data_IF_449972962585
#
_entry.id   IF_449972962585
#
_cell.length_a   1.000
_cell.length_b   1.000
_cell.length_c   1.000
_cell.angle_alpha   90.00
_cell.angle_beta   90.00
_cell.angle_gamma   90.00
#
_symmetry.space_group_name_H-M   'P 1'
#
loop_
_entity.id
_entity.type
_entity.pdbx_description
1 polymer ?
#
# COMPACT_ATOMS: atom_id res chain seq x y z
N UNK A 1 -14.92 -15.93 10.67
CA UNK A 1 -15.16 -14.70 9.62
C UNK A 1 -15.89 -13.85 10.18
N UNK A 2 -17.04 -13.63 10.31
CA UNK A 2 -17.75 -12.68 11.02
C UNK A 2 -17.60 -12.00 12.18
N UNK A 3 -16.40 -12.21 13.01
CA UNK A 3 -15.53 -11.83 14.44
C UNK A 3 -14.44 -11.03 13.73
N UNK A 4 -13.93 -11.52 12.85
CA UNK A 4 -12.67 -10.49 11.87
C UNK A 4 -13.62 -9.49 11.32
N UNK A 5 -14.03 -9.68 10.57
CA UNK A 5 -15.47 -8.42 10.12
C UNK A 5 -15.52 -7.74 10.94
N UNK A 6 -16.24 -7.94 12.39
CA UNK A 6 -16.63 -6.87 12.90
C UNK A 6 -15.50 -6.43 13.86
N UNK A 7 -14.26 -7.01 14.60
CA UNK A 7 -13.41 -6.49 14.24
C UNK A 7 -12.30 -4.93 13.81
N UNK A 8 -13.05 -5.30 12.17
CA UNK A 8 -12.90 -4.49 11.41
C UNK A 8 -13.13 -3.61 10.94
N UNK A 9 -14.54 -3.61 11.28
CA UNK A 9 -15.08 -2.29 11.47
C UNK A 9 -15.14 -1.37 12.48
N UNK A 10 -15.06 -2.02 13.58
CA UNK A 10 -14.98 -1.46 14.99
C UNK A 10 -13.59 -0.35 14.67
N UNK A 11 -12.63 -1.04 14.40
CA UNK A 11 -11.35 -0.12 14.36
C UNK A 11 -11.60 0.91 13.39
N UNK A 12 -12.06 0.18 12.17
CA UNK A 12 -12.50 1.69 11.42
C UNK A 12 -13.02 2.87 11.92
N UNK A 13 -14.40 2.88 12.78
CA UNK A 13 -14.89 3.85 13.34
C UNK A 13 -14.04 4.53 14.82
N UNK A 14 -13.45 3.72 15.50
CA UNK A 14 -12.36 3.96 16.11
C UNK A 14 -11.18 5.21 15.55
N UNK A 15 -10.69 4.10 14.55
CA UNK A 15 -10.04 5.25 13.83
C UNK A 15 -10.32 6.37 13.68
N UNK A 16 -11.57 6.67 13.16
CA UNK A 16 -12.18 7.85 12.66
C UNK A 16 -12.70 8.74 13.35
N UNK A 17 -12.82 8.34 14.84
CA UNK A 17 -13.23 9.27 15.84
C UNK A 17 -11.68 9.74 16.34
N UNK A 18 -10.72 8.87 16.67
CA UNK A 18 -9.42 9.57 16.96
C UNK A 18 -8.77 10.22 15.78
N UNK A 19 -9.03 10.30 14.61
CA UNK A 19 -8.49 10.98 13.43
C UNK A 19 -7.97 12.77 13.70
N UNK A 20 -9.17 13.24 14.63
CA UNK A 20 -9.17 15.07 14.56
C UNK A 20 -7.57 15.09 15.58
N UNK A 21 -7.80 14.16 16.31
CA UNK A 21 -6.40 14.39 17.37
C UNK A 21 -5.38 13.78 17.06
N UNK A 22 -5.35 13.01 15.79
CA UNK A 22 -4.10 12.42 15.43
C UNK A 22 -2.68 13.39 15.09
N UNK A 23 -1.77 13.28 15.09
CA UNK A 23 -0.61 14.31 15.01
C UNK A 23 -0.59 13.34 13.64
N UNK A 24 0.42 14.42 12.12
CA UNK A 24 0.19 14.40 10.83
C UNK A 24 -1.22 13.64 10.47
N UNK A 25 -2.90 14.69 10.77
CA UNK A 25 -4.02 14.19 10.37
C UNK A 25 -3.58 14.27 8.55
N UNK A 26 -3.06 15.39 8.23
CA UNK A 26 -2.68 15.30 6.56
C UNK A 26 -2.56 14.43 5.86
N UNK A 27 -1.33 13.29 6.51
CA UNK A 27 -1.19 12.24 5.93
C UNK A 27 -2.09 11.13 5.90
N UNK A 28 -2.77 10.91 6.65
CA UNK A 28 -3.86 10.23 7.37
C UNK A 28 -5.49 10.56 6.42
N UNK A 29 -5.57 11.79 6.39
CA UNK A 29 -6.48 12.04 5.50
C UNK A 29 -6.06 11.90 3.88
N UNK A 30 -4.72 12.12 3.28
CA UNK A 30 -4.38 11.85 1.98
C UNK A 30 -4.68 10.38 1.74
N UNK A 31 -3.74 9.47 2.67
CA UNK A 31 -3.99 8.04 2.62
C UNK A 31 -5.63 7.75 2.12
N UNK A 32 -6.54 7.98 3.28
CA UNK A 32 -8.35 7.76 2.93
C UNK A 32 -8.66 7.72 1.70
N UNK A 33 -7.88 9.13 0.91
CA UNK A 33 -8.88 9.12 -0.38
C UNK A 33 -8.48 8.53 -1.25
N UNK A 34 -6.83 7.80 -1.30
CA UNK A 34 -6.22 7.03 -2.08
C UNK A 34 -6.67 6.01 -2.25
N UNK A 35 -6.48 5.25 -0.45
CA UNK A 35 -6.76 3.85 -0.47
C UNK A 35 -8.48 3.17 0.06
N UNK A 36 -9.29 4.38 0.64
CA UNK A 36 -10.34 3.90 0.60
C UNK A 36 -10.65 3.94 2.47
N UNK A 37 -9.71 3.83 3.45
CA UNK A 37 -9.53 3.40 4.45
C UNK A 37 -8.38 4.22 5.37
N UNK A 38 -8.76 4.25 6.91
CA UNK A 38 -8.18 4.74 7.25
C UNK A 38 -6.96 4.14 8.07
N UNK A 39 -5.48 4.38 7.38
CA UNK A 39 -4.68 3.21 8.22
C UNK A 39 -4.76 3.36 10.13
N UNK A 40 -4.56 1.95 10.55
CA UNK A 40 -4.14 2.38 11.70
C UNK A 40 -3.15 2.16 12.53
N UNK A 41 -1.91 1.87 11.86
CA UNK A 41 -0.62 2.68 12.19
C UNK A 41 0.20 2.74 10.96
N UNK A 42 0.04 3.98 11.16
CA UNK A 42 0.57 4.77 9.65
C UNK A 42 2.61 4.93 9.45
N UNK A 43 3.01 3.87 10.86
CA UNK A 43 4.66 3.71 10.47
C UNK A 43 5.14 3.13 9.37
N UNK A 44 4.14 1.98 9.04
CA UNK A 44 4.68 1.87 7.56
C UNK A 44 4.20 2.26 6.42
N UNK A 45 3.27 2.92 6.70
CA UNK A 45 2.98 4.16 5.15
C UNK A 45 3.78 4.94 5.15
N UNK A 46 4.88 5.30 6.18
CA UNK A 46 5.33 6.32 6.07
C UNK A 46 6.69 5.65 5.52
N UNK A 47 6.98 4.63 5.90
CA UNK A 47 8.55 3.70 5.53
C UNK A 47 8.13 3.46 4.02
N UNK A 48 7.00 3.12 3.62
CA UNK A 48 6.59 2.71 2.44
C UNK A 48 7.08 3.88 1.29
N UNK A 49 6.81 5.27 2.02
CA UNK A 49 6.64 6.35 1.18
C UNK A 49 8.46 6.74 1.12
N UNK A 50 9.01 6.38 1.98
CA UNK A 50 10.75 6.68 1.97
C UNK A 50 11.35 5.72 1.12
N UNK A 51 11.76 6.42 -0.27
CA UNK A 51 12.86 5.84 -1.05
C UNK A 51 14.03 5.65 -0.37
N UNK A 52 15.13 4.68 -1.36
CA UNK A 52 16.47 3.97 -0.66
C UNK A 52 17.30 4.82 -0.46
N UNK A 53 17.06 6.10 -1.19
CA UNK A 53 17.94 6.85 -1.28
C UNK A 53 18.24 8.38 -0.34
N UNK A 54 17.30 7.97 0.22
CA UNK A 54 16.59 8.98 1.47
C UNK A 54 17.63 8.56 2.53
N UNK A 55 19.12 8.95 3.02
CA UNK A 55 19.79 8.62 3.95
C UNK A 55 19.42 8.62 5.18
N UNK A 56 18.01 8.45 5.69
CA UNK A 56 17.20 8.42 7.26
C UNK A 56 18.28 6.92 8.25
N UNK A 57 18.68 7.24 9.42
CA UNK A 57 18.77 6.02 10.53
C UNK A 57 18.16 6.02 11.10
N UNK A 58 17.79 5.11 11.87
CA UNK A 58 16.88 5.04 13.43
C UNK A 58 17.67 4.89 14.32
N UNK A 59 17.39 5.03 15.47
CA UNK A 59 18.24 4.83 16.77
C UNK A 59 19.14 4.48 16.84
N UNK A 60 19.35 2.87 16.10
CA UNK A 60 20.37 1.49 16.30
C UNK A 60 21.32 2.14 15.05
N UNK A 61 21.25 3.53 14.42
CA UNK A 61 22.15 3.41 13.26
C UNK A 61 21.82 2.75 11.83
N UNK A 62 20.53 2.09 11.78
CA UNK A 62 20.31 0.89 10.76
C UNK A 62 19.58 2.40 9.69
N UNK A 63 19.68 1.72 8.64
CA UNK A 63 18.90 2.68 7.27
C UNK A 63 17.32 2.29 7.86
N UNK A 64 16.62 2.97 7.18
CA UNK A 64 15.14 3.08 7.02
C UNK A 64 14.95 3.83 6.03
N UNK A 65 14.32 2.66 4.82
CA UNK A 65 13.57 2.71 3.87
C UNK A 65 12.98 1.76 3.59
N UNK A 66 12.45 2.26 2.20
CA UNK A 66 10.93 1.10 1.76
C UNK A 66 11.71 -0.22 1.39
N UNK A 67 13.16 -0.53 1.48
CA UNK A 67 13.35 -1.85 0.35
C UNK A 67 12.76 -3.03 1.20
N UNK A 68 12.85 -3.38 2.36
CA UNK A 68 11.88 -4.53 2.92
C UNK A 68 10.51 -4.70 2.60
N UNK A 69 9.58 -3.57 2.38
CA UNK A 69 7.94 -3.57 2.30
C UNK A 69 8.53 -3.72 0.83
N UNK A 70 8.75 -3.45 -0.04
CA UNK A 70 8.90 -3.25 -1.14
C UNK A 70 8.90 -4.94 -1.57
N UNK A 71 10.33 -5.49 -1.18
CA UNK A 71 10.33 -6.87 -1.36
C UNK A 71 8.52 -7.57 -1.18
N UNK A 72 8.39 -7.82 0.20
CA UNK A 72 7.05 -8.39 0.72
C UNK A 72 5.56 -7.65 -0.17
N UNK A 73 5.80 -6.44 -0.54
CA UNK A 73 4.70 -5.69 -1.26
C UNK A 73 4.98 -6.27 -2.81
N UNK A 74 5.73 -6.78 -3.45
CA UNK A 74 5.88 -7.43 -4.70
C UNK A 74 5.02 -8.54 -4.05
N UNK A 75 5.36 -9.75 -3.15
CA UNK A 75 4.94 -10.86 -2.89
C UNK A 75 3.57 -11.05 -2.86
N UNK A 76 2.63 -9.74 -2.48
CA UNK A 76 1.58 -9.40 -1.89
C UNK A 76 0.73 -9.51 -3.22
N UNK A 77 1.66 -8.32 -3.71
CA UNK A 77 0.62 -7.98 -5.02
C UNK A 77 0.22 -8.95 -6.33
N UNK A 78 1.79 -9.83 -6.22
CA UNK A 78 1.56 -10.96 -7.01
C UNK A 78 0.63 -11.88 -7.10
N UNK A 79 0.05 -12.48 -5.63
CA UNK A 79 -0.92 -13.15 -5.43
C UNK A 79 -2.33 -12.76 -5.50
N UNK A 80 -2.22 -10.89 -4.93
CA UNK A 80 -3.65 -10.57 -4.92
C UNK A 80 -4.08 -10.69 -6.66
N UNK A 81 -2.96 -10.45 -7.41
CA UNK A 81 -3.30 -10.16 -9.03
C UNK A 81 -3.50 -11.93 -9.85
N UNK A 82 -2.74 -12.43 -8.71
CA UNK A 82 -3.24 -13.54 -9.27
C UNK A 82 -4.29 -14.62 -9.14
N UNK A 83 -4.80 -13.74 -8.18
CA UNK A 83 -6.51 -14.69 -7.81
C UNK A 83 -7.49 -13.94 -8.27
N UNK A 84 -6.93 -12.16 -8.83
CA UNK A 84 -8.13 -12.14 -9.55
C UNK A 84 -8.05 -11.99 -10.95
N UNK A 85 -7.06 -12.43 -11.59
CA UNK A 85 -6.72 -13.37 -12.71
C UNK A 85 -7.53 -14.83 -12.72
N UNK A 86 -7.05 -15.53 -11.65
CA UNK A 86 -7.74 -16.70 -11.57
C UNK A 86 -9.34 -16.87 -11.45
N UNK A 87 -10.16 -16.06 -10.80
CA UNK A 87 -11.66 -15.79 -10.55
C UNK A 87 -11.62 -15.11 -12.30
N UNK A 88 -11.39 -14.29 -12.66
CA UNK A 88 -11.52 -13.59 -14.10
C UNK A 88 -11.66 -14.49 -15.13
N UNK A 89 -11.23 -15.25 -15.48
CA UNK A 89 -10.84 -16.31 -16.50
C UNK A 89 -10.77 -17.59 -15.79
N UNK A 90 -11.83 -18.32 -15.59
CA UNK A 90 -12.14 -19.40 -15.11
C UNK A 90 -11.87 -20.82 -16.37
N UNK A 91 -12.12 -20.52 -17.28
CA UNK A 91 -11.75 -21.39 -18.63
C UNK A 91 -10.09 -21.04 -19.38
N UNK A 92 -9.45 -20.14 -18.57
CA UNK A 92 -8.02 -20.46 -19.21
C UNK A 92 -6.94 -21.45 -18.66
N UNK A 93 -5.99 -21.29 -19.23
CA UNK A 93 -5.44 -22.25 -18.61
C UNK A 93 -3.98 -21.29 -18.12
N UNK A 94 -3.62 -22.04 -17.29
CA UNK A 94 -1.54 -22.41 -16.56
C UNK A 94 -1.36 -20.53 -17.38
N UNK A 95 -0.67 -21.01 -18.82
CA UNK A 95 0.50 -19.83 -19.25
C UNK A 95 -0.31 -18.85 -19.61
N UNK A 96 -1.45 -18.60 -19.42
CA UNK A 96 -2.78 -17.34 -19.83
C UNK A 96 -2.52 -16.67 -18.82
N UNK A 97 -2.91 -17.47 -17.49
CA UNK A 97 -2.78 -16.73 -16.41
C UNK A 97 -1.75 -15.93 -15.92
N UNK A 98 -0.64 -16.82 -15.96
CA UNK A 98 0.59 -16.30 -15.67
C UNK A 98 1.13 -15.11 -16.78
N UNK A 99 0.72 -15.41 -18.06
CA UNK A 99 1.43 -13.94 -18.89
C UNK A 99 0.29 -12.86 -18.47
N UNK A 100 -0.93 -12.86 -17.83
CA UNK A 100 -2.03 -12.08 -17.92
C UNK A 100 -1.30 -11.38 -16.55
N UNK A 101 -0.91 -11.93 -15.50
CA UNK A 101 -0.71 -11.66 -14.21
C UNK A 101 0.63 -10.66 -14.41
N UNK A 102 1.61 -11.37 -15.34
CA UNK A 102 2.96 -10.58 -15.57
C UNK A 102 2.88 -9.57 -16.32
N UNK A 103 1.74 -8.94 -16.73
CA UNK A 103 1.42 -7.75 -17.83
C UNK A 103 0.76 -6.66 -17.12
N UNK A 104 0.15 -7.08 -15.86
CA UNK A 104 -0.31 -6.60 -14.66
C UNK A 104 0.45 -6.12 -13.99
N UNK A 105 1.64 -6.60 -13.17
CA UNK A 105 2.21 -6.33 -12.33
C UNK A 105 3.29 -5.65 -12.76
N UNK A 106 3.75 -5.39 -14.24
CA UNK A 106 5.15 -4.75 -14.76
C UNK A 106 4.66 -3.59 -14.39
N UNK A 107 6.08 -2.64 -14.54
CA UNK A 107 6.32 -1.74 -13.52
C UNK A 107 5.56 -0.70 -14.90
N UNK A 108 5.35 -0.45 -15.72
CA UNK A 108 4.67 0.86 -16.21
C UNK A 108 3.30 0.57 -16.20
N UNK A 109 2.71 -0.86 -16.06
CA UNK A 109 1.07 -0.49 -15.86
C UNK A 109 1.15 -0.21 -14.01
N UNK A 110 2.17 -0.86 -13.07
CA UNK A 110 2.06 0.16 -11.39
C UNK A 110 1.81 1.44 -11.76
N UNK A 111 3.22 1.66 -12.50
CA UNK A 111 3.62 3.49 -12.12
C UNK A 111 2.25 4.15 -13.22
N UNK A 112 1.59 3.66 -14.37
CA UNK A 112 0.17 4.49 -14.63
C UNK A 112 -0.86 4.26 -13.43
N UNK A 113 -1.43 2.90 -12.52
CA UNK A 113 -2.13 2.82 -11.89
C UNK A 113 -1.83 3.54 -10.88
N UNK A 114 -0.10 3.76 -10.11
CA UNK A 114 0.47 4.71 -8.85
C UNK A 114 -0.18 6.58 -9.68
N UNK A 115 0.09 6.77 -10.36
CA UNK A 115 -0.44 8.08 -11.20
C UNK A 115 -1.60 8.47 -10.68
N UNK A 116 -2.46 7.78 -11.66
CA UNK A 116 -4.14 8.03 -11.65
C UNK A 116 -4.67 7.42 -10.07
N UNK A 117 -3.92 7.08 -9.04
CA UNK A 117 -4.29 7.25 -7.72
C UNK A 117 -3.99 8.05 -7.12
N UNK A 118 -2.89 8.67 -7.69
CA UNK A 118 -2.34 9.97 -6.86
C UNK A 118 -1.29 9.74 -5.49
N UNK A 119 -0.44 8.49 -5.72
CA UNK A 119 0.23 8.11 -4.80
C UNK A 119 1.72 9.29 -5.09
N UNK A 120 1.95 9.71 -6.48
CA UNK A 120 2.94 10.25 -6.47
C UNK A 120 3.64 12.21 -5.78
N UNK A 121 2.05 12.14 -5.69
CA UNK A 121 1.82 12.91 -4.40
C UNK A 121 1.95 13.13 -3.14
N UNK A 122 2.03 11.98 -2.19
CA UNK A 122 2.13 11.84 -1.01
C UNK A 122 3.32 11.55 -1.13
N UNK A 123 4.30 11.18 -2.47
CA UNK A 123 5.87 10.54 -1.91
C UNK A 123 6.68 12.38 -2.05
N UNK A 124 6.31 13.36 -2.58
CA UNK A 124 6.40 14.52 -2.80
C UNK A 124 6.67 15.24 -1.79
N UNK A 125 5.39 14.86 -1.15
CA UNK A 125 5.23 15.76 0.26
C UNK A 125 5.72 15.29 1.89
N UNK A 126 5.64 14.17 1.35
CA UNK A 126 6.32 13.35 2.37
C UNK A 126 8.57 13.57 2.32
N UNK A 127 8.54 14.07 1.49
CA UNK A 127 10.39 13.94 0.99
C UNK A 127 10.93 15.29 1.20
N UNK A 128 10.08 16.31 1.86
CA UNK A 128 10.31 17.57 2.23
C UNK A 128 10.52 17.92 4.06
N UNK A 129 10.38 16.89 4.72
CA UNK A 129 9.72 17.16 5.95
C UNK A 129 10.93 16.48 6.76
#
# INVERSE_FOLDING_TARGET
>A
MLVLYSRSMLNNIIDRIKLPFRKEKELYLSLYQIIGIIPHDISYYKTALLHKSVARRNAKGKPVNNERLEFLGDAILDAIVGDIVYEHFPGKREGFLTNTRSKIVQRDTLNRLAKEMGIGQLILSNGQT
#
